data_IF_772318616802
#
_entry.id   IF_772318616802
#
_cell.length_a   1.000
_cell.length_b   1.000
_cell.length_c   1.000
_cell.angle_alpha   90.00
_cell.angle_beta   90.00
_cell.angle_gamma   90.00
#
_symmetry.space_group_name_H-M   'P 1'
#
loop_
_entity.id
_entity.type
_entity.pdbx_description
1 polymer ?
#
# COMPACT_ATOMS: atom_id res chain seq x y z
N UNK A 1 -2.84 11.99 10.53
CA UNK A 1 -3.23 10.93 10.32
C UNK A 1 -1.63 9.69 10.11
N UNK A 2 -1.90 9.04 10.30
CA UNK A 2 -0.57 7.83 10.61
C UNK A 2 -1.02 6.48 9.36
N UNK A 3 0.03 6.10 9.03
CA UNK A 3 0.31 4.91 8.10
C UNK A 3 0.66 3.84 8.75
N UNK A 4 -0.47 2.50 7.70
CA UNK A 4 -0.41 1.10 7.88
C UNK A 4 0.41 0.40 6.96
N UNK A 5 1.26 -0.26 7.05
CA UNK A 5 1.57 -1.28 5.99
C UNK A 5 1.32 -2.79 6.10
N UNK A 6 0.41 -3.44 5.36
CA UNK A 6 0.47 -4.81 6.24
C UNK A 6 1.50 -5.45 5.29
N UNK A 7 2.61 -6.19 5.64
CA UNK A 7 3.11 -6.92 5.12
C UNK A 7 3.60 -7.87 5.59
N UNK A 8 2.56 -8.83 6.26
CA UNK A 8 2.45 -10.33 7.01
C UNK A 8 2.15 -10.97 6.19
N UNK A 9 1.62 -11.00 4.43
CA UNK A 9 1.33 -11.90 4.15
C UNK A 9 2.43 -13.04 3.50
N UNK A 10 2.37 -14.44 3.75
CA UNK A 10 3.16 -15.56 3.47
C UNK A 10 3.84 -15.66 2.38
N UNK A 11 2.94 -15.18 1.58
CA UNK A 11 3.82 -15.17 -0.11
C UNK A 11 2.97 -16.91 -0.80
N UNK A 12 2.79 -17.83 -0.37
CA UNK A 12 2.44 -19.50 -0.77
C UNK A 12 2.50 -19.02 -2.06
N UNK A 13 2.21 -18.60 -2.56
CA UNK A 13 1.98 -18.73 -4.43
C UNK A 13 3.28 -18.29 -5.00
N UNK A 14 4.36 -17.51 -4.66
CA UNK A 14 5.26 -17.48 -4.99
C UNK A 14 6.54 -18.57 -4.56
N UNK A 15 6.11 -19.97 -3.60
CA UNK A 15 7.18 -20.58 -3.22
C UNK A 15 8.05 -20.92 -4.66
N UNK A 16 9.09 -21.35 -4.38
CA UNK A 16 9.80 -21.57 -3.55
C UNK A 16 11.13 -20.09 -3.32
N UNK A 17 10.02 -18.76 -3.97
CA UNK A 17 10.79 -17.52 -3.24
C UNK A 17 11.05 -17.01 -2.42
N UNK A 18 9.52 -17.15 -2.20
CA UNK A 18 9.04 -16.92 -0.46
C UNK A 18 9.51 -17.85 0.85
N UNK A 19 10.14 -18.55 0.63
CA UNK A 19 10.32 -20.04 1.72
C UNK A 19 11.81 -19.08 2.39
N UNK A 20 12.11 -18.27 2.28
CA UNK A 20 13.38 -17.49 2.84
C UNK A 20 13.46 -16.73 3.41
N UNK A 21 12.21 -15.82 2.76
CA UNK A 21 11.66 -14.30 3.17
C UNK A 21 10.06 -13.73 2.38
N UNK A 22 9.71 -12.83 3.32
CA UNK A 22 8.61 -12.65 3.10
C UNK A 22 8.29 -11.53 1.39
N UNK A 23 7.33 -12.04 0.86
CA UNK A 23 7.06 -10.99 -0.35
C UNK A 23 7.04 -10.15 -0.63
N UNK A 24 6.79 -8.79 0.59
CA UNK A 24 7.50 -7.45 0.70
C UNK A 24 8.91 -7.46 0.22
N UNK A 25 9.83 -7.74 0.35
CA UNK A 25 11.09 -8.14 0.60
C UNK A 25 11.62 -8.76 -1.06
N UNK A 26 10.57 -9.37 -1.53
CA UNK A 26 11.53 -9.56 -2.83
C UNK A 26 11.63 -8.31 -4.09
N UNK A 27 12.74 -8.68 -4.79
CA UNK A 27 12.70 -7.58 -5.37
C UNK A 27 11.91 -7.23 -6.63
N UNK A 28 11.52 -6.01 -6.96
CA UNK A 28 10.99 -5.39 -8.11
C UNK A 28 11.33 -4.42 -8.86
N UNK A 29 12.15 -4.77 -10.38
CA UNK A 29 13.17 -4.63 -10.93
C UNK A 29 14.22 -3.94 -10.08
N UNK A 30 14.30 -2.64 -9.29
CA UNK A 30 15.81 -2.18 -9.26
C UNK A 30 15.95 -1.93 -7.41
N UNK A 31 14.41 -2.57 -6.69
CA UNK A 31 14.33 -2.15 -5.50
C UNK A 31 13.51 -3.45 -4.89
N UNK A 32 13.47 -3.22 -3.43
CA UNK A 32 12.52 -4.28 -2.56
C UNK A 32 10.75 -4.08 -3.18
N UNK A 33 10.04 -5.15 -2.54
CA UNK A 33 8.27 -4.16 -2.95
C UNK A 33 8.30 -3.43 -2.18
N UNK A 34 8.47 -3.68 -0.87
CA UNK A 34 8.17 -2.93 0.31
C UNK A 34 8.31 -1.41 0.05
N UNK A 35 9.52 -0.59 -0.95
CA UNK A 35 9.93 0.86 -1.33
C UNK A 35 8.25 1.40 -2.02
N UNK A 36 7.85 0.55 -2.67
CA UNK A 36 6.68 0.71 -3.67
C UNK A 36 4.93 1.41 -2.80
N UNK A 37 4.48 0.51 -1.23
CA UNK A 37 3.77 1.04 -0.84
C UNK A 37 4.16 2.06 0.26
N UNK A 38 5.58 1.91 0.59
CA UNK A 38 6.04 3.54 1.67
C UNK A 38 5.86 4.56 0.52
N UNK A 39 6.35 4.44 -0.47
CA UNK A 39 6.33 5.39 -1.62
C UNK A 39 4.78 5.86 -1.70
N UNK A 40 3.66 5.07 -1.68
CA UNK A 40 2.18 5.53 -1.81
C UNK A 40 1.91 6.69 -0.51
N UNK A 41 2.17 6.03 0.73
CA UNK A 41 2.24 6.41 1.77
C UNK A 41 3.11 8.16 1.99
N UNK A 42 4.29 7.94 1.73
CA UNK A 42 4.76 9.24 1.56
C UNK A 42 4.41 10.22 -0.02
N UNK A 43 3.46 9.81 -0.75
CA UNK A 43 2.96 10.80 -1.61
C UNK A 43 1.41 11.25 -0.97
N UNK A 44 1.24 10.12 -0.28
CA UNK A 44 -0.02 11.24 0.45
C UNK A 44 -0.02 11.86 1.45
N UNK A 45 1.50 12.67 1.58
CA UNK A 45 1.90 13.52 2.74
C UNK A 45 2.39 12.47 4.06
N UNK A 46 2.64 11.44 4.37
CA UNK A 46 2.21 10.47 5.39
C UNK A 46 3.48 10.00 6.06
N UNK A 47 3.98 10.68 7.05
CA UNK A 47 5.67 10.41 7.84
C UNK A 47 5.29 9.90 8.64
N UNK A 48 4.57 9.76 9.43
CA UNK A 48 4.65 8.13 10.59
C UNK A 48 3.76 7.43 10.39
N UNK A 49 4.68 5.67 10.12
CA UNK A 49 4.67 4.58 9.47
C UNK A 49 4.32 3.69 10.70
N UNK A 50 3.58 2.55 10.39
CA UNK A 50 4.05 1.16 11.18
C UNK A 50 3.97 -0.12 10.02
N UNK A 51 5.15 -1.00 10.20
CA UNK A 51 5.08 -1.36 9.12
C UNK A 51 4.82 -2.98 9.94
N UNK A 52 3.55 -3.62 8.98
CA UNK A 52 3.45 -5.13 10.29
C UNK A 52 3.94 -6.03 9.07
N UNK A 53 5.02 -6.66 9.86
CA UNK A 53 5.65 -7.87 9.35
C UNK A 53 5.60 -9.30 10.10
N UNK A 54 5.45 -10.38 9.43
CA UNK A 54 5.59 -11.54 9.76
C UNK A 54 6.13 -11.71 11.17
N UNK A 55 5.98 -12.72 11.90
CA UNK A 55 7.17 -13.38 13.34
C UNK A 55 7.89 -13.33 12.33
N UNK A 56 9.48 -12.76 13.43
CA UNK A 56 10.90 -13.22 13.45
C UNK A 56 11.35 -12.48 11.92
N UNK A 57 10.26 -11.64 11.37
CA UNK A 57 11.53 -10.65 10.22
C UNK A 57 11.66 -9.83 10.34
N UNK A 58 10.96 -9.02 12.14
CA UNK A 58 11.09 -7.36 12.23
C UNK A 58 12.92 -7.04 12.02
N UNK A 59 13.83 -8.03 12.30
CA UNK A 59 15.00 -7.62 12.14
C UNK A 59 15.72 -7.25 10.68
N UNK A 60 14.74 -8.25 9.73
CA UNK A 60 15.13 -7.58 8.60
C UNK A 60 14.76 -6.63 7.71
N UNK A 61 13.40 -6.34 7.91
CA UNK A 61 12.95 -4.93 7.52
C UNK A 61 13.59 -4.20 8.51
N UNK A 62 13.73 -4.02 9.77
CA UNK A 62 14.67 -3.05 10.28
C UNK A 62 15.81 -2.54 9.60
N UNK A 63 16.73 -3.44 9.29
CA UNK A 63 17.93 -3.47 8.35
C UNK A 63 17.66 -2.84 7.17
N UNK A 64 16.56 -3.32 6.48
CA UNK A 64 16.32 -2.38 5.17
C UNK A 64 15.60 -0.94 5.12
N UNK A 65 14.76 -0.73 6.44
CA UNK A 65 14.01 0.69 6.29
C UNK A 65 14.41 1.47 7.78
N UNK A 66 15.17 0.84 8.34
CA UNK A 66 15.58 1.68 9.78
C UNK A 66 14.34 2.13 10.44
N UNK A 67 14.93 2.97 10.92
CA UNK A 67 13.24 3.84 11.89
C UNK A 67 12.95 4.70 10.98
N UNK A 68 13.35 4.58 9.39
CA UNK A 68 12.85 5.99 8.57
C UNK A 68 13.34 7.32 8.22
N UNK A 69 14.86 7.92 9.68
CA UNK A 69 15.42 8.65 9.38
C UNK A 69 15.84 9.23 8.08
N UNK A 70 16.29 8.03 7.56
CA UNK A 70 16.89 8.44 6.02
C UNK A 70 16.43 8.50 4.77
N UNK A 71 14.86 8.33 5.24
CA UNK A 71 13.88 8.64 4.53
C UNK A 71 13.26 10.45 5.31
N UNK A 72 13.74 10.58 6.24
CA UNK A 72 12.55 11.92 6.71
C UNK A 72 11.49 11.62 7.28
N UNK A 73 10.89 10.40 7.38
CA UNK A 73 9.88 9.92 8.35
C UNK A 73 10.53 9.28 9.45
N UNK A 74 9.32 8.49 10.16
CA UNK A 74 9.36 7.66 11.14
C UNK A 74 8.60 6.43 10.87
N UNK A 75 9.07 5.36 11.19
CA UNK A 75 8.99 3.75 10.73
C UNK A 75 9.22 3.16 12.59
N UNK A 76 8.04 1.96 12.72
CA UNK A 76 8.07 1.33 13.93
C UNK A 76 7.33 0.03 13.04
N UNK A 77 7.61 -0.60 13.79
CA UNK A 77 7.45 -2.50 13.38
C UNK A 77 6.14 -2.81 14.19
N UNK A 78 5.47 -4.07 13.32
CA UNK A 78 4.61 -4.82 14.55
C UNK A 78 4.45 -5.72 14.04
N UNK A 79 4.38 -6.99 14.81
CA UNK A 79 3.94 -8.36 14.37
C UNK A 79 2.88 -9.24 13.91
N UNK A 80 2.40 -9.79 12.89
CA UNK A 80 1.05 -10.31 12.73
C UNK A 80 1.27 -11.79 13.13
N UNK A 81 0.72 -12.12 14.28
CA UNK A 81 1.39 -13.60 15.07
C UNK A 81 0.49 -14.61 14.12
N UNK A 82 -0.18 -14.87 13.18
CA UNK A 82 -1.66 -15.04 12.62
C UNK A 82 -1.63 -14.40 11.45
N UNK A 83 -2.19 -15.02 10.47
CA UNK A 83 -2.53 -14.01 9.17
C UNK A 83 -4.59 -14.43 9.55
N UNK A 84 -5.02 -13.19 10.14
CA UNK A 84 -6.31 -13.41 9.99
C UNK A 84 -7.22 -12.02 9.26
N UNK A 85 -6.35 -11.72 8.82
CA UNK A 85 -6.82 -11.08 7.39
C UNK A 85 -6.38 -9.50 7.41
N UNK A 86 -6.98 -8.88 6.60
CA UNK A 86 -6.58 -7.28 6.10
C UNK A 86 -7.15 -6.19 7.40
N UNK A 87 -8.05 -6.80 7.55
CA UNK A 87 -8.52 -5.94 8.85
C UNK A 87 -7.87 -6.45 10.51
N UNK A 88 -7.16 -6.88 10.24
CA UNK A 88 -6.64 -7.41 11.55
C UNK A 88 -5.49 -6.26 11.57
N UNK A 89 -4.71 -5.70 10.47
CA UNK A 89 -3.70 -4.99 10.59
C UNK A 89 -4.16 -3.49 11.28
N UNK A 90 -5.65 -3.16 11.21
CA UNK A 90 -6.58 -1.76 12.49
C UNK A 90 -6.23 -2.26 13.21
N UNK A 91 -6.28 -3.75 13.68
CA UNK A 91 -6.59 -3.87 15.40
C UNK A 91 -4.96 -4.09 15.45
N UNK A 92 -4.35 -4.18 15.12
CA UNK A 92 -2.32 -4.37 15.48
C UNK A 92 -2.32 -3.15 15.55
N UNK A 93 -2.65 -2.02 14.61
CA UNK A 93 -1.77 -0.65 14.66
C UNK A 93 -2.72 0.10 15.37
N UNK A 94 -4.05 -0.09 16.81
CA UNK A 94 -4.84 0.40 17.27
C UNK A 94 -3.70 1.58 18.56
N UNK A 95 -2.70 1.23 18.71
CA UNK A 95 -2.01 2.06 19.82
C UNK A 95 -1.53 3.24 19.03
N UNK A 96 -0.96 3.15 17.90
CA UNK A 96 0.05 3.35 17.45
C UNK A 96 -1.14 4.94 16.37
N UNK A 97 -2.44 4.18 15.92
CA UNK A 97 -2.74 5.22 15.41
C UNK A 97 -3.51 6.30 16.45
N UNK A 98 -3.91 5.97 17.58
CA UNK A 98 -4.19 6.23 18.66
C UNK A 98 -5.79 7.00 18.49
N UNK A 99 -5.84 8.31 18.40
CA UNK A 99 -7.14 9.32 18.07
C UNK A 99 -7.38 9.75 16.69
N UNK A 100 -6.08 9.21 15.53
CA UNK A 100 -5.96 9.69 14.54
C UNK A 100 -6.71 9.02 12.97
N UNK A 101 -6.59 9.68 12.15
CA UNK A 101 -6.88 8.80 10.91
C UNK A 101 -5.61 7.74 10.49
N UNK A 102 -6.01 6.83 9.60
CA UNK A 102 -5.02 5.81 8.83
C UNK A 102 -5.28 5.67 7.39
N UNK A 103 -3.97 5.68 6.81
CA UNK A 103 -4.04 5.01 6.14
C UNK A 103 -3.53 3.92 5.63
N UNK A 104 -3.95 3.08 5.51
CA UNK A 104 -3.75 1.60 4.91
C UNK A 104 -3.59 0.71 3.78
N UNK A 105 -1.96 0.46 3.69
CA UNK A 105 -1.45 0.31 2.49
C UNK A 105 -1.57 -1.84 2.72
N UNK A 106 -1.42 -2.33 1.34
CA UNK A 106 -0.92 -3.49 1.13
C UNK A 106 0.44 -3.32 0.20
N UNK A 107 1.41 -4.35 1.54
CA UNK A 107 2.62 -4.48 1.22
C UNK A 107 2.82 -4.65 -0.13
N UNK A 108 2.17 -5.53 -1.04
CA UNK A 108 2.67 -6.42 -2.19
C UNK A 108 2.17 -5.18 -2.96
N UNK A 109 1.25 -4.41 -3.03
CA UNK A 109 0.31 -3.78 -4.22
C UNK A 109 1.93 -2.96 -4.86
N UNK A 110 1.55 -2.30 -5.99
CA UNK A 110 2.60 -1.19 -6.65
C UNK A 110 1.51 -0.52 -7.26
N UNK A 111 1.39 1.11 -7.36
CA UNK A 111 0.74 1.77 -7.88
C UNK A 111 2.15 3.09 -8.75
N UNK A 112 1.43 3.55 -9.85
CA UNK A 112 1.96 4.38 -10.21
C UNK A 112 1.35 4.99 -11.56
N UNK A 113 0.86 6.47 -11.07
CA UNK A 113 1.14 7.33 -12.25
C UNK A 113 1.17 8.84 -12.27
N UNK A 114 1.48 9.87 -12.97
CA UNK A 114 1.43 11.24 -12.79
C UNK A 114 0.55 11.94 -11.73
N UNK A 115 -0.47 11.61 -11.47
CA UNK A 115 -1.58 11.92 -10.81
C UNK A 115 -1.79 11.23 -9.56
N UNK A 116 -1.15 10.36 -9.16
CA UNK A 116 -1.94 9.56 -7.86
C UNK A 116 -1.41 10.30 -6.99
N UNK A 117 -0.15 11.25 -6.81
CA UNK A 117 0.00 12.08 -5.63
C UNK A 117 -1.04 12.96 -5.11
N UNK A 118 -1.76 13.51 -6.82
CA UNK A 118 -2.97 14.21 -6.21
C UNK A 118 -3.92 13.16 -5.41
N UNK A 119 -4.53 12.41 -6.33
CA UNK A 119 -5.69 11.77 -5.93
C UNK A 119 -5.90 10.75 -4.33
N UNK A 120 -4.18 10.52 -3.57
CA UNK A 120 -3.74 10.29 -2.39
C UNK A 120 -4.27 11.18 -1.65
N UNK A 121 -3.63 12.47 -1.94
CA UNK A 121 -4.27 13.61 -1.17
C UNK A 121 -5.51 14.04 -0.89
N UNK A 122 -6.05 13.82 -1.88
CA UNK A 122 -7.71 14.36 -1.77
C UNK A 122 -8.20 12.94 -0.70
N UNK A 123 -8.00 11.93 -0.95
CA UNK A 123 -7.83 10.87 0.41
C UNK A 123 -7.31 11.00 1.78
N UNK A 124 -6.28 11.39 2.02
CA UNK A 124 -5.52 11.89 2.93
C UNK A 124 -5.97 12.97 3.75
N UNK A 125 -7.05 14.09 2.72
CA UNK A 125 -7.69 15.48 3.41
C UNK A 125 -9.15 14.64 3.78
N UNK A 126 -9.77 13.41 3.82
CA UNK A 126 -10.49 13.26 4.56
C UNK A 126 -10.56 13.08 6.07
N UNK A 127 -12.26 14.00 6.60
CA UNK A 127 -12.06 14.21 7.62
C UNK A 127 -12.87 13.51 8.30
N UNK A 128 -14.02 12.66 8.18
CA UNK A 128 -14.55 11.74 8.79
C UNK A 128 -15.34 10.85 7.65
N UNK A 129 -15.80 9.62 7.96
CA UNK A 129 -15.38 8.40 7.16
C UNK A 129 -14.32 7.27 6.47
N UNK A 130 -14.62 6.95 5.03
CA UNK A 130 -13.85 6.15 4.45
C UNK A 130 -13.34 6.44 3.15
N UNK A 131 -12.56 6.74 2.46
CA UNK A 131 -12.15 6.79 1.25
C UNK A 131 -11.33 5.50 0.60
N UNK A 132 -11.78 4.81 -0.53
CA UNK A 132 -11.24 3.80 -0.99
C UNK A 132 -11.56 4.03 -2.08
N UNK A 133 -10.44 3.04 -3.38
CA UNK A 133 -10.65 3.32 -4.78
C UNK A 133 -11.25 2.17 -5.91
N UNK A 134 -11.65 2.99 -6.69
CA UNK A 134 -11.99 1.75 -7.78
C UNK A 134 -10.98 1.61 -9.00
N UNK A 135 -10.68 0.68 -9.45
CA UNK A 135 -9.59 -0.04 -10.17
C UNK A 135 -9.89 -0.81 -11.05
N UNK A 136 -10.36 -0.75 -12.07
CA UNK A 136 -11.25 -1.39 -13.40
C UNK A 136 -10.10 -2.54 -13.58
N UNK A 137 -10.44 -3.76 -13.33
CA UNK A 137 -9.90 -5.21 -13.97
C UNK A 137 -10.69 -6.17 -15.00
N UNK A 138 -9.70 -6.92 -16.16
CA UNK A 138 -10.90 -7.72 -16.75
C UNK A 138 -11.70 -8.99 -15.99
N UNK A 139 -10.68 -9.71 -14.92
CA UNK A 139 -10.86 -10.17 -13.80
C UNK A 139 -11.06 -10.08 -12.71
N UNK A 140 -12.39 -9.26 -12.00
CA UNK A 140 -12.25 -9.19 -10.88
C UNK A 140 -12.74 -10.51 -9.64
N UNK A 141 -12.85 -11.02 -9.85
CA UNK A 141 -13.08 -12.63 -9.05
C UNK A 141 -11.90 -12.77 -7.94
N UNK A 142 -10.88 -12.57 -7.77
CA UNK A 142 -10.15 -12.52 -6.95
C UNK A 142 -9.68 -11.48 -6.04
N UNK A 143 -10.54 -10.34 -6.18
CA UNK A 143 -10.70 -8.86 -5.57
C UNK A 143 -11.76 -9.07 -4.77
N UNK A 144 -11.97 -7.85 -3.45
CA UNK A 144 -13.26 -7.01 -3.64
C UNK A 144 -14.05 -6.41 -4.73
N UNK A 145 -15.02 -6.74 -5.14
CA UNK A 145 -16.12 -5.97 -6.34
C UNK A 145 -16.99 -5.22 -6.00
N UNK A 146 -16.63 -3.52 -6.48
CA UNK A 146 -17.68 -2.27 -5.91
C UNK A 146 -18.08 -2.25 -7.35
N UNK A 147 -19.70 -2.22 -6.94
CA UNK A 147 -20.82 -1.84 -7.87
C UNK A 147 -21.15 -0.33 -7.65
N UNK A 148 -21.43 -0.07 -9.03
CA UNK A 148 -21.62 1.83 -8.70
C UNK A 148 -23.31 1.88 -9.14
N UNK A 149 -24.06 2.75 -8.98
CA UNK A 149 -25.37 3.17 -9.62
C UNK A 149 -25.18 4.00 -10.87
N UNK A 150 -26.02 4.93 -11.65
CA UNK A 150 -26.03 5.41 -12.05
C UNK A 150 -24.93 6.84 -12.23
N UNK A 151 -25.44 7.34 -10.96
CA UNK A 151 -24.86 8.49 -10.62
C UNK A 151 -23.51 8.86 -10.04
N UNK A 152 -22.98 7.24 -10.58
CA UNK A 152 -21.76 6.63 -9.93
C UNK A 152 -21.05 6.68 -8.69
N UNK A 153 -22.28 6.58 -7.55
CA UNK A 153 -22.21 6.18 -5.77
C UNK A 153 -21.85 4.40 -5.83
N UNK A 154 -21.09 4.14 -5.03
CA UNK A 154 -21.56 2.54 -4.42
C UNK A 154 -22.44 2.85 -3.49
N UNK A 155 -22.56 1.09 -4.11
CA UNK A 155 -24.21 1.03 -3.44
C UNK A 155 -24.31 -1.13 -3.06
N UNK A 156 -22.88 -1.49 -3.79
CA UNK A 156 -22.91 -2.61 -3.29
C UNK A 156 -21.37 -2.82 -3.11
N UNK A 157 -20.35 -3.95 -2.40
CA UNK A 157 -19.23 -4.46 -2.17
C UNK A 157 -19.23 -5.70 -1.67
N UNK A 158 -18.46 -6.55 -2.68
CA UNK A 158 -18.64 -8.42 -2.27
C UNK A 158 -17.17 -8.75 -2.46
N UNK A 159 -16.81 -9.41 -1.47
CA UNK A 159 -15.06 -9.94 -1.28
C UNK A 159 -15.51 -11.36 -2.10
N UNK A 160 -14.79 -10.91 -3.60
CA UNK A 160 -13.82 -12.50 -4.26
C UNK A 160 -15.68 -13.01 -4.64
N UNK A 161 -16.15 -12.25 -5.34
CA UNK A 161 -17.44 -12.97 -5.77
C UNK A 161 -17.77 -13.93 -6.72
N UNK A 162 -18.40 -15.33 -6.91
CA UNK A 162 -18.26 -15.89 -7.77
C UNK A 162 -18.84 -15.17 -9.55
N UNK A 163 -19.91 -14.31 -9.07
CA UNK A 163 -20.51 -13.90 -10.16
C UNK A 163 -20.51 -12.35 -10.13
N UNK A 164 -19.11 -11.45 -10.48
CA UNK A 164 -19.22 -10.02 -10.45
C UNK A 164 -20.32 -9.36 -10.63
N UNK A 165 -19.97 -8.24 -9.92
CA UNK A 165 -21.82 -7.29 -10.44
C UNK A 165 -20.91 -6.07 -11.69
N UNK A 166 -19.95 -5.92 -11.36
CA UNK A 166 -18.52 -5.09 -11.98
C UNK A 166 -17.36 -5.78 -12.13
N UNK A 167 -16.58 -4.79 -13.16
CA UNK A 167 -15.17 -5.23 -13.44
C UNK A 167 -14.37 -4.00 -12.65
N UNK A 168 -15.24 -3.15 -11.70
CA UNK A 168 -14.44 -2.34 -10.35
C UNK A 168 -14.08 -3.06 -9.08
N UNK A 169 -12.25 -3.39 -8.78
CA UNK A 169 -11.91 -3.44 -7.45
C UNK A 169 -11.42 -2.43 -6.69
N UNK A 170 -11.74 -2.76 -5.57
CA UNK A 170 -10.92 -1.90 -4.44
C UNK A 170 -9.87 -2.48 -4.08
N UNK A 171 -8.76 -1.66 -4.87
CA UNK A 171 -7.07 -2.51 -4.59
C UNK A 171 -6.43 -1.95 -3.22
N UNK A 172 -5.72 -2.06 -3.32
CA UNK A 172 -4.98 -2.31 -1.21
C UNK A 172 -4.61 -0.87 -0.97
N UNK A 173 -5.12 0.27 -1.19
CA UNK A 173 -4.79 1.40 -0.57
C UNK A 173 -6.74 2.05 -0.20
N UNK A 174 -6.26 2.15 1.42
CA UNK A 174 -7.82 2.61 2.28
C UNK A 174 -7.38 3.51 3.40
N UNK A 175 -7.98 4.82 3.11
CA UNK A 175 -8.33 5.62 3.76
C UNK A 175 -9.30 5.66 5.09
N UNK A 176 -9.02 5.56 5.74
CA UNK A 176 -10.15 5.53 7.38
C UNK A 176 -9.96 7.05 8.46
N UNK A 177 -11.38 6.88 9.01
CA UNK A 177 -11.22 8.24 10.04
C UNK A 177 -11.08 7.34 11.44
N UNK A 178 -10.99 7.46 12.21
CA UNK A 178 -10.89 6.51 13.79
C UNK A 178 -11.62 5.48 14.15
N UNK A 179 -12.78 5.31 13.54
CA UNK A 179 -14.25 4.78 13.64
C UNK A 179 -13.49 3.18 12.96
N UNK A 180 -12.93 3.26 11.69
CA UNK A 180 -12.59 1.74 11.48
C UNK A 180 -11.06 1.22 12.40
N UNK A 181 -11.39 1.52 13.80
CA UNK A 181 -10.69 0.63 14.74
C UNK A 181 -11.80 -0.22 15.57
N UNK A 182 -12.94 0.48 15.65
CA UNK A 182 -13.92 -0.12 16.53
C UNK A 182 -14.96 -1.00 15.65
N UNK A 183 -15.16 -0.67 14.36
CA UNK A 183 -15.37 -1.61 13.18
C UNK A 183 -14.74 -2.45 12.90
N UNK A 184 -13.48 -2.50 12.99
CA UNK A 184 -13.06 -3.97 12.84
C UNK A 184 -12.70 -4.84 13.97
N UNK A 185 -12.80 -3.93 15.35
CA UNK A 185 -12.71 -4.68 16.30
C UNK A 185 -14.59 -5.77 16.83
N UNK A 186 -15.09 -5.03 15.94
CA UNK A 186 -16.81 -6.04 15.85
C UNK A 186 -16.60 -6.84 14.81
N UNK A 187 -15.94 -6.89 13.92
CA UNK A 187 -15.83 -7.99 12.71
C UNK A 187 -15.91 -9.51 13.47
N UNK A 188 -17.16 -10.15 12.67
CA UNK A 188 -16.87 -11.87 12.85
C UNK A 188 -15.94 -12.00 11.13
N UNK A 189 -14.72 -13.14 11.94
CA UNK A 189 -14.16 -13.98 10.54
C UNK A 189 -15.52 -14.55 9.38
N UNK A 190 -14.93 -14.55 8.39
CA UNK A 190 -15.69 -14.97 7.41
C UNK A 190 -15.49 -16.48 7.20
N UNK A 191 -16.02 -17.27 6.33
CA UNK A 191 -15.60 -18.58 6.12
C UNK A 191 -14.19 -19.24 5.88
N UNK A 192 -13.84 -18.11 5.65
CA UNK A 192 -12.09 -18.51 5.40
C UNK A 192 -11.41 -18.56 6.67
N UNK A 193 -12.02 -17.96 7.93
CA UNK A 193 -11.58 -17.70 9.22
C UNK A 193 -10.31 -15.87 9.10
N UNK A 194 -11.04 -15.22 8.18
CA UNK A 194 -10.25 -13.84 7.91
C UNK A 194 -11.48 -12.96 8.19
N UNK A 195 -10.57 -11.67 8.76
CA UNK A 195 -11.50 -10.21 8.82
C UNK A 195 -11.09 -9.79 7.87
N UNK A 196 -11.98 -9.74 7.41
CA UNK A 196 -12.16 -9.17 5.71
C UNK A 196 -12.09 -7.76 5.69
N UNK A 197 -11.47 -6.82 5.27
CA UNK A 197 -10.99 -5.62 5.01
C UNK A 197 -12.47 -5.28 4.15
N UNK A 198 -12.94 -6.05 3.36
CA UNK A 198 -14.36 -5.86 2.63
C UNK A 198 -15.14 -5.37 3.50
N UNK A 199 -15.41 -5.97 4.97
CA UNK A 199 -16.70 -5.92 5.40
C UNK A 199 -16.30 -4.44 6.56
N UNK A 200 -15.25 -4.08 6.80
CA UNK A 200 -15.01 -2.61 7.05
C UNK A 200 -15.44 -1.74 6.22
N UNK A 201 -15.23 -1.68 5.08
CA UNK A 201 -15.92 -0.89 3.90
C UNK A 201 -17.63 -1.21 3.81
N UNK A 202 -17.95 -1.88 3.98
CA UNK A 202 -19.58 -2.61 3.86
C UNK A 202 -20.10 -1.49 4.75
N UNK A 203 -19.98 -1.62 6.03
CA UNK A 203 -19.21 -0.42 7.40
C UNK A 203 -20.31 0.65 6.77
N UNK A 204 -19.02 1.17 6.60
CA UNK A 204 -18.89 2.35 5.91
C UNK A 204 -20.18 2.64 4.85
N UNK A 205 -20.28 1.61 4.35
CA UNK A 205 -21.05 2.03 3.14
C UNK A 205 -22.56 1.62 3.56
N UNK A 206 -23.54 1.29 4.54
CA UNK A 206 -24.27 1.42 5.22
C UNK A 206 -24.57 2.23 6.28
N UNK A 207 -23.42 2.97 6.15
CA UNK A 207 -23.60 4.14 7.26
C UNK A 207 -23.51 5.31 6.20
N UNK A 208 -23.66 5.47 5.17
CA UNK A 208 -23.30 6.38 4.05
C UNK A 208 -22.13 7.29 3.83
N UNK A 209 -21.12 6.34 4.69
CA UNK A 209 -19.80 7.09 4.65
C UNK A 209 -18.47 6.61 4.00
N UNK A 210 -18.76 5.73 3.10
CA UNK A 210 -17.64 5.29 2.08
C UNK A 210 -18.14 6.28 0.87
N UNK A 211 -16.21 6.84 0.23
CA UNK A 211 -16.28 7.11 -0.82
C UNK A 211 -15.30 6.15 -1.45
N UNK A 212 -16.18 6.11 -2.75
CA UNK A 212 -15.21 5.21 -3.83
C UNK A 212 -14.17 5.91 -4.99
N UNK A 213 -13.41 6.21 -5.34
CA UNK A 213 -12.97 7.01 -5.73
C UNK A 213 -12.18 6.54 -7.38
N UNK A 214 -13.13 6.53 -8.70
CA UNK A 214 -12.20 5.73 -9.78
C UNK A 214 -11.04 6.29 -9.78
N UNK A 215 -10.19 5.59 -10.19
CA UNK A 215 -8.88 5.65 -10.36
C UNK A 215 -8.79 6.05 -12.41
N UNK A 216 -8.13 6.59 -12.38
CA UNK A 216 -8.05 7.22 -13.94
C UNK A 216 -7.11 5.98 -14.43
N UNK A 217 -7.11 5.50 -16.27
CA UNK A 217 -7.04 4.39 -16.65
C UNK A 217 -5.21 4.41 -17.44
N UNK A 218 -4.53 5.74 -16.53
CA UNK A 218 -3.14 5.52 -16.53
C UNK A 218 -2.59 5.17 -15.53
N UNK A 219 -3.40 5.04 -14.20
CA UNK A 219 -2.73 4.37 -12.97
C UNK A 219 -2.58 2.88 -13.62
N UNK A 220 -1.37 2.52 -13.25
CA UNK A 220 -0.71 1.21 -13.52
C UNK A 220 -1.06 0.60 -11.61
N UNK A 221 -1.69 -0.52 -12.04
CA UNK A 221 -1.66 -1.31 -10.32
C UNK A 221 -1.59 -2.81 -11.14
N UNK A 222 0.07 -2.87 -10.16
CA UNK A 222 0.27 -4.33 -9.90
C UNK A 222 -0.20 -4.73 -8.78
N UNK A 223 -0.04 -6.23 -8.46
CA UNK A 223 -0.11 -6.98 -7.37
C UNK A 223 0.82 -8.21 -6.60
N UNK A 224 1.76 -8.48 -8.14
CA UNK A 224 3.01 -9.08 -8.42
C UNK A 224 2.19 -10.21 -7.12
N UNK A 225 0.98 -11.20 -7.53
CA UNK A 225 0.80 -11.98 -6.86
C UNK A 225 1.53 -13.62 -7.38
N UNK A 226 2.28 -13.63 -8.26
CA UNK A 226 2.06 -14.79 -8.95
C UNK A 226 3.61 -14.63 -9.59
N UNK A 227 4.57 -15.61 -10.11
CA UNK A 227 5.74 -15.51 -10.30
C UNK A 227 5.82 -14.49 -12.00
N UNK A 228 4.51 -14.42 -12.62
CA UNK A 228 4.54 -14.19 -13.91
C UNK A 228 4.34 -12.34 -13.41
N UNK A 229 3.38 -12.51 -12.75
CA UNK A 229 3.10 -10.92 -12.50
C UNK A 229 4.18 -10.31 -11.57
N UNK A 230 4.85 -11.24 -10.89
CA UNK A 230 6.03 -10.19 -10.71
C UNK A 230 7.06 -10.03 -11.22
N UNK A 231 7.38 -10.60 -12.32
CA UNK A 231 8.16 -10.90 -13.63
C UNK A 231 7.53 -9.49 -14.40
N UNK A 232 6.02 -9.30 -14.86
CA UNK A 232 5.53 -8.17 -15.71
C UNK A 232 5.71 -6.84 -14.43
N UNK A 233 5.62 -7.10 -13.19
CA UNK A 233 5.86 -5.63 -12.67
C UNK A 233 7.33 -5.21 -12.82
N UNK A 234 8.12 -6.62 -12.17
CA UNK A 234 9.56 -5.61 -12.80
C UNK A 234 9.52 -4.92 -13.99
N UNK A 235 9.56 -5.80 -15.38
CA UNK A 235 9.09 -5.32 -16.70
C UNK A 235 8.51 -3.98 -16.80
N UNK A 236 7.58 -3.97 -16.50
CA UNK A 236 6.25 -2.34 -16.34
C UNK A 236 7.35 -1.40 -15.97
N UNK A 237 7.95 -1.71 -14.25
CA UNK A 237 8.49 -0.71 -13.54
C UNK A 237 9.86 -0.07 -14.23
N UNK A 238 10.65 -1.31 -15.02
CA UNK A 238 11.67 -0.83 -15.76
C UNK A 238 11.57 -0.17 -17.13
N UNK A 239 10.27 -0.47 -17.34
CA UNK A 239 10.04 0.56 -19.11
C UNK A 239 9.67 1.82 -18.78
N UNK A 240 8.33 1.98 -17.42
CA UNK A 240 8.77 3.90 -17.08
C UNK A 240 9.88 4.46 -16.89
N UNK A 241 10.04 3.67 -16.15
CA UNK A 241 11.88 4.52 -15.70
C UNK A 241 12.59 4.77 -16.49
N UNK A 242 13.22 3.63 -17.61
CA UNK A 242 13.69 4.05 -18.96
C UNK A 242 12.94 5.09 -19.81
N UNK A 243 11.64 5.07 -20.21
CA UNK A 243 10.76 5.99 -20.77
C UNK A 243 10.99 7.48 -20.42
N UNK A 244 10.80 7.76 -18.94
CA UNK A 244 10.62 8.82 -18.17
C UNK A 244 12.26 9.58 -17.90
N UNK A 245 12.90 8.81 -17.57
CA UNK A 245 14.35 8.98 -16.81
C UNK A 245 14.00 8.87 -15.58
N UNK A 246 12.72 8.59 -14.64
CA UNK A 246 12.59 9.19 -13.48
C UNK A 246 12.85 7.68 -12.69
N UNK A 247 13.14 7.53 -11.41
CA UNK A 247 12.66 6.16 -10.52
C UNK A 247 11.31 6.04 -9.84
N UNK A 248 10.86 5.24 -10.33
CA UNK A 248 9.49 4.91 -9.59
C UNK A 248 9.95 4.06 -7.96
N UNK A 249 8.93 5.07 -7.09
CA UNK A 249 8.82 5.22 -5.95
C UNK A 249 10.60 5.00 -4.64
N UNK A 250 11.17 6.05 -6.17
CA UNK A 250 12.13 6.56 -5.17
C UNK A 250 12.13 7.16 -3.53
N UNK A 251 12.33 6.68 -2.52
CA UNK A 251 11.97 7.43 -1.05
C UNK A 251 12.41 8.53 -1.02
N UNK A 252 14.05 8.67 -1.44
CA UNK A 252 14.51 10.33 -1.44
C UNK A 252 14.60 11.16 -1.67
N UNK A 253 13.56 10.85 -3.42
CA UNK A 253 13.28 11.92 -4.05
C UNK A 253 11.70 12.23 -3.79
N UNK A 254 11.03 11.50 -3.16
CA UNK A 254 10.03 12.06 -2.36
C UNK A 254 10.37 12.88 -1.30
N UNK A 255 10.83 12.26 -0.36
CA UNK A 255 11.05 13.18 0.89
C UNK A 255 11.79 14.52 0.46
N UNK A 256 12.75 14.07 -0.30
CA UNK A 256 13.00 15.77 -0.94
C UNK A 256 11.63 16.42 -1.57
N UNK A 257 10.97 15.85 -2.42
CA UNK A 257 9.67 16.56 -2.68
C UNK A 257 9.00 17.34 -1.82
N UNK A 258 8.56 16.86 -0.76
CA UNK A 258 8.02 16.65 0.39
C UNK A 258 8.75 18.19 1.46
N UNK A 259 9.72 18.22 0.96
CA UNK A 259 10.65 19.39 2.11
C UNK A 259 11.29 18.19 3.26
N UNK A 260 11.36 17.16 3.31
CA UNK A 260 11.45 16.02 4.93
C UNK A 260 12.78 15.73 4.46
N UNK A 261 13.90 16.22 3.13
CA UNK A 261 14.91 15.93 3.34
C UNK A 261 15.94 17.13 2.16
N UNK A 262 16.92 17.53 2.81
CA UNK A 262 17.37 18.34 1.87
C UNK A 262 18.21 18.10 0.90
N UNK A 263 18.68 18.79 -0.35
CA UNK A 263 19.69 18.77 -1.60
C UNK A 263 20.84 17.69 -1.05
N UNK A 264 21.56 18.47 0.23
CA UNK A 264 22.53 17.60 0.82
C UNK A 264 22.29 16.23 1.30
N UNK A 265 21.44 16.07 1.90
CA UNK A 265 20.73 14.52 2.56
C UNK A 265 20.83 13.90 1.60
N UNK A 266 20.15 14.11 0.33
CA UNK A 266 19.52 13.16 -0.94
C UNK A 266 21.15 12.88 -1.62
N UNK A 267 21.96 13.96 -1.93
CA UNK A 267 23.47 13.51 -2.24
C UNK A 267 24.21 12.49 -1.60
N UNK A 268 24.30 13.08 -0.17
CA UNK A 268 24.89 12.07 0.56
C UNK A 268 24.13 10.67 0.70
N UNK A 269 23.07 10.59 0.71
CA UNK A 269 22.30 8.72 0.35
C UNK A 269 22.61 8.73 -0.85
N UNK A 270 22.81 8.95 -1.69
CA UNK A 270 23.38 8.48 -3.14
C UNK A 270 24.79 8.37 -3.21
N UNK A 271 25.76 9.10 -2.50
CA UNK A 271 27.03 8.42 -2.32
C UNK A 271 27.18 7.15 -1.03
N UNK A 272 26.34 6.82 -0.92
CA UNK A 272 26.35 5.70 0.41
C UNK A 272 25.79 4.75 -0.96
N UNK A 273 25.43 4.68 -1.41
CA UNK A 273 24.96 3.27 -2.37
C UNK A 273 26.04 3.52 -3.61
N UNK A 274 27.11 4.48 -3.60
CA UNK A 274 28.15 4.25 -4.36
C UNK A 274 27.95 4.48 -5.64
N UNK A 275 27.88 3.34 -6.42
CA UNK A 275 28.48 3.12 -8.01
C UNK A 275 26.98 2.84 -8.62
N UNK A 276 26.09 2.37 -7.52
CA UNK A 276 24.94 1.41 -8.16
C UNK A 276 24.17 3.07 -9.10
N UNK A 277 23.07 2.39 -9.95
CA UNK A 277 22.52 3.52 -11.02
C UNK A 277 21.40 4.34 -10.20
N UNK A 278 21.15 3.45 -9.03
CA UNK A 278 20.32 4.45 -7.73
C UNK A 278 20.88 5.53 -7.07
N UNK A 279 22.17 5.19 -6.45
CA UNK A 279 22.81 6.08 -6.02
C UNK A 279 23.30 7.08 -6.73
N UNK A 280 23.62 7.02 -7.94
CA UNK A 280 23.83 8.11 -9.21
C UNK A 280 22.71 9.14 -9.56
N UNK A 281 21.69 8.38 -9.87
CA UNK A 281 20.46 9.17 -9.64
C UNK A 281 19.85 9.83 -8.75
N UNK A 282 20.08 9.38 -7.74
CA UNK A 282 20.29 10.41 -6.21
C UNK A 282 21.25 11.55 -6.26
N UNK A 283 22.18 11.45 -6.68
CA UNK A 283 23.50 12.39 -6.81
C UNK A 283 23.02 13.35 -8.02
N UNK A 284 22.31 13.01 -8.73
CA UNK A 284 21.90 13.92 -10.30
C UNK A 284 20.22 15.01 -9.41
N UNK A 285 19.87 14.70 -8.21
CA UNK A 285 18.46 14.82 -8.23
C UNK A 285 18.93 17.05 -7.17
#
# INVERSE_FOLDING_TARGET
MKGLILAAGKGTRLYPMTKPMSKPLLPVYDKPMIYYPLAILMQAGISDVMVIVPPNETDTFCALLGDGSQFGISICYAEQPVARGIADALLIGREFVGDDSVCLVLGDNIFHSDTLAEVLRKGAQQQSGATVFGYWVENPRPFGVVEFDEDGRAISIEEKPRHPKSNYIIPGIYFYDNQAMEIAANLTPSQRGELEITDVNLEYLRRDQLQVLPLERDVVWLDAGTADSLMDAGQTIRNIQAETGRYVGCLEELAFNQGWLTEEQVHNAGQELGMTLYGQYLQCL
#
